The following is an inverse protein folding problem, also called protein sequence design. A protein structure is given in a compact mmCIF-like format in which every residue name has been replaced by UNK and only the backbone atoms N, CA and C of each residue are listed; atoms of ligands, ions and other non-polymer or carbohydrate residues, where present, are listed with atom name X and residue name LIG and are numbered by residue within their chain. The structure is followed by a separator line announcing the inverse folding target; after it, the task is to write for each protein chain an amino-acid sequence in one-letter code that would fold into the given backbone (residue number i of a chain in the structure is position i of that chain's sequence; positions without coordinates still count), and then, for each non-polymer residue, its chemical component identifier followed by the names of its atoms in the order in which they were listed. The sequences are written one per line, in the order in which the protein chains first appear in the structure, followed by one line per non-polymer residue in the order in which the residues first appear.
data_IF_780193027882
#
_entry.id   IF_780193027882
#
_cell.length_a   1.000
_cell.length_b   1.000
_cell.length_c   1.000
_cell.angle_alpha   90.00
_cell.angle_beta   90.00
_cell.angle_gamma   90.00
#
_symmetry.space_group_name_H-M   'P 1'
#
loop_
_entity.id
_entity.type
_entity.pdbx_description
1 polymer ?
#
# COMPACT_ATOMS: atom_id res chain seq x y z
N UNK A 1 14.20 11.97 14.70
CA UNK A 1 12.82 11.71 14.17
C UNK A 1 12.61 12.74 14.79
N UNK A 2 11.73 13.67 14.85
CA UNK A 2 11.66 14.78 15.97
C UNK A 2 9.16 14.64 16.16
N UNK A 3 8.85 14.73 17.07
CA UNK A 3 7.31 15.05 17.50
C UNK A 3 6.75 15.41 16.13
N UNK A 4 7.11 16.27 15.06
CA UNK A 4 6.58 16.44 14.48
C UNK A 4 6.57 16.14 12.91
N UNK A 5 7.30 15.33 13.24
CA UNK A 5 7.44 14.16 12.04
C UNK A 5 6.77 12.99 12.09
N UNK A 6 6.40 12.69 13.37
CA UNK A 6 5.59 11.59 13.56
C UNK A 6 4.31 11.97 13.69
N UNK A 7 3.70 13.20 14.55
CA UNK A 7 2.16 13.66 14.28
C UNK A 7 1.74 13.66 12.81
N UNK A 8 2.43 14.19 11.65
CA UNK A 8 2.06 14.27 10.43
C UNK A 8 2.23 12.84 9.71
N UNK A 9 3.06 12.26 10.19
CA UNK A 9 3.20 10.56 9.65
C UNK A 9 2.17 9.78 9.93
N UNK A 10 1.61 9.98 11.31
CA UNK A 10 0.13 9.67 12.10
C UNK A 10 -0.91 10.17 11.15
N UNK A 11 -0.92 11.61 10.65
CA UNK A 11 -1.99 11.84 9.54
C UNK A 11 -1.96 11.30 8.37
N UNK A 12 -1.34 10.93 8.19
CA UNK A 12 -0.75 10.50 6.44
C UNK A 12 -1.57 8.84 6.62
N UNK A 13 -0.75 7.98 8.32
CA UNK A 13 -1.59 7.01 8.32
C UNK A 13 -2.95 6.68 8.34
N UNK A 14 -3.53 7.71 9.13
CA UNK A 14 -5.05 7.67 9.38
C UNK A 14 -5.63 8.24 8.45
N UNK A 15 -5.04 9.23 7.47
CA UNK A 15 -5.73 9.81 6.04
C UNK A 15 -6.10 8.27 5.49
N UNK A 16 -4.77 7.86 5.04
CA UNK A 16 -4.38 6.33 4.63
C UNK A 16 -5.37 5.54 4.65
N UNK A 17 -5.78 4.97 5.89
CA UNK A 17 -6.39 3.85 6.42
C UNK A 17 -8.26 4.39 6.32
N UNK A 18 -8.31 6.13 6.27
CA UNK A 18 -9.54 6.45 6.43
C UNK A 18 -9.93 5.51 4.71
N UNK A 19 -9.27 6.22 3.67
CA UNK A 19 -9.09 5.72 2.34
C UNK A 19 -9.34 4.74 2.36
N UNK A 20 -8.43 3.56 2.03
CA UNK A 20 -9.12 1.87 2.29
C UNK A 20 -10.14 1.67 3.14
N UNK A 21 -10.39 2.33 4.13
CA UNK A 21 -11.75 1.63 4.39
C UNK A 21 -12.86 2.00 3.70
N UNK A 22 -12.95 3.41 3.20
CA UNK A 22 -14.21 3.48 1.87
C UNK A 22 -13.95 2.67 0.39
N UNK A 23 -12.70 2.87 -0.16
CA UNK A 23 -12.49 2.11 -1.37
C UNK A 23 -11.68 0.65 -0.87
N UNK A 24 -11.52 0.31 -0.49
CA UNK A 24 -10.44 -1.55 0.11
C UNK A 24 -9.51 -1.16 -0.20
N UNK A 25 -8.76 -0.57 -0.64
CA UNK A 25 -7.34 -0.39 -0.96
C UNK A 25 -6.80 1.14 -1.29
N UNK A 26 -5.42 0.90 -1.26
CA UNK A 26 -5.11 3.20 -1.47
C UNK A 26 -4.86 3.38 0.07
N UNK A 27 -4.46 3.08 1.10
CA UNK A 27 -4.13 3.52 2.29
C UNK A 27 -2.53 3.84 1.92
N UNK A 28 -1.62 3.09 1.34
CA UNK A 28 -0.48 3.05 0.76
C UNK A 28 -0.44 4.21 -0.36
N UNK A 29 -1.27 4.30 -1.58
CA UNK A 29 -1.48 5.56 -1.83
C UNK A 29 -1.37 6.43 -1.51
N UNK A 30 -1.90 6.97 -0.66
CA UNK A 30 -2.13 8.72 0.27
C UNK A 30 -1.19 8.68 0.83
N UNK A 31 -0.59 7.64 2.09
CA UNK A 31 0.43 7.81 3.11
C UNK A 31 1.47 7.53 2.52
N UNK A 32 1.68 7.15 1.47
CA UNK A 32 4.14 7.04 1.39
C UNK A 32 4.10 8.31 0.69
N UNK A 33 3.42 8.77 -0.06
CA UNK A 33 4.08 9.82 -0.81
C UNK A 33 4.09 11.18 -0.13
N UNK A 34 2.97 11.09 0.92
CA UNK A 34 3.13 12.25 2.08
C UNK A 34 4.44 11.81 2.77
N UNK A 35 4.50 10.90 3.30
CA UNK A 35 5.65 10.03 4.35
C UNK A 35 6.63 10.51 3.80
N UNK A 36 7.02 9.87 2.11
CA UNK A 36 8.73 10.62 1.76
C UNK A 36 8.37 12.14 1.67
N UNK A 37 7.34 13.07 1.69
CA UNK A 37 7.76 14.61 2.15
C UNK A 37 7.69 14.85 3.35
N UNK A 38 7.25 13.95 4.08
CA UNK A 38 7.58 14.31 5.72
C UNK A 38 9.35 14.01 6.07
N UNK A 39 9.35 12.82 5.46
CA UNK A 39 10.74 12.26 6.37
C UNK A 39 11.23 10.69 5.06
N UNK A 40 12.44 10.99 4.28
CA UNK A 40 11.85 9.45 3.26
C UNK A 40 12.43 8.39 4.38
N UNK A 41 13.07 8.17 5.66
CA UNK A 41 13.38 7.04 6.39
C UNK A 41 11.58 6.75 6.96
N UNK A 42 10.87 7.22 7.30
CA UNK A 42 9.39 6.29 7.12
C UNK A 42 8.91 5.40 6.53
N UNK A 43 9.85 5.63 4.91
CA UNK A 43 9.18 4.65 4.14
C UNK A 43 10.65 3.88 3.76
N UNK A 44 10.59 2.26 3.55
CA UNK A 44 9.65 1.78 3.46
C UNK A 44 9.08 1.19 4.56
N UNK A 45 10.03 0.80 5.62
CA UNK A 45 9.78 0.68 6.28
C UNK A 45 8.55 0.79 7.76
N UNK A 46 8.99 1.82 8.46
CA UNK A 46 7.53 1.88 9.54
C UNK A 46 6.51 2.26 8.89
N UNK A 47 6.27 2.83 7.62
CA UNK A 47 5.02 2.58 6.59
C UNK A 47 4.53 1.06 6.42
N UNK A 48 5.30 0.33 6.15
CA UNK A 48 4.83 -0.98 5.58
C UNK A 48 4.54 -1.55 7.76
N UNK A 49 4.56 -1.11 8.47
CA UNK A 49 4.82 -1.73 10.02
C UNK A 49 3.12 -1.36 10.41
N UNK A 50 2.77 -0.44 9.93
CA UNK A 50 1.87 0.97 10.52
C UNK A 50 0.65 -0.26 9.33
N UNK A 51 0.89 -0.08 8.08
CA UNK A 51 0.06 -0.61 6.85
C UNK A 51 -0.51 -2.09 7.42
N UNK A 52 0.22 -2.74 8.00
CA UNK A 52 -0.23 -4.45 8.55
C UNK A 52 -1.19 -4.02 9.29
N UNK A 53 -0.94 -2.93 10.50
CA UNK A 53 -2.89 -2.84 11.45
C UNK A 53 -3.62 -2.52 10.43
N UNK A 54 -3.77 -1.63 9.55
CA UNK A 54 -4.65 -1.21 8.63
C UNK A 54 -5.32 -2.61 7.53
N UNK A 55 -4.05 -3.30 7.32
CA UNK A 55 -4.30 -4.85 6.30
C UNK A 55 -5.29 -5.77 7.03
N UNK A 56 -5.03 -5.94 8.90
CA UNK A 56 -5.41 -7.07 9.61
C UNK A 56 -6.53 -6.29 10.15
N UNK A 57 -6.94 -5.02 10.17
CA UNK A 57 -8.50 -4.94 10.25
C UNK A 57 -9.33 -4.83 8.86
N UNK A 58 -8.84 -4.61 7.98
CA UNK A 58 -9.49 -4.73 6.68
C UNK A 58 -9.84 -6.29 6.08
N UNK A 59 -9.29 -7.14 6.50
CA UNK A 59 -9.20 -8.81 6.72
C UNK A 59 -10.48 -8.75 7.36
N UNK A 60 -10.29 -8.52 8.63
CA UNK A 60 -11.13 -9.00 9.99
C UNK A 60 -12.72 -8.60 9.18
N UNK A 61 -12.74 -7.44 9.06
CA UNK A 61 -13.84 -6.71 8.77
C UNK A 61 -14.78 -7.45 7.39
N UNK A 62 -13.96 -7.70 6.38
CA UNK A 62 -14.57 -8.40 5.24
C UNK A 62 -14.62 -10.23 5.13
N UNK A 63 -14.18 -10.48 5.89
CA UNK A 63 -13.53 -12.00 5.69
C UNK A 63 -14.70 -12.76 5.08
N UNK A 64 -16.12 -12.76 5.66
CA UNK A 64 -16.80 -13.46 5.19
C UNK A 64 -17.27 -13.40 3.30
N UNK A 65 -16.55 -11.96 2.60
CA UNK A 65 -16.88 -11.99 1.36
C UNK A 65 -16.01 -12.22 0.56
N UNK A 66 -14.95 -12.35 1.50
CA UNK A 66 -13.36 -12.52 0.36
C UNK A 66 -13.38 -14.09 -0.54
N UNK A 67 -12.71 -13.56 -1.71
CA UNK A 67 -13.04 -14.39 -2.71
C UNK A 67 -11.01 -15.12 -2.19
N UNK A 68 -11.38 -16.15 -1.70
CA UNK A 68 -10.15 -16.87 -0.83
C UNK A 68 -9.23 -17.64 -2.28
N UNK A 69 -9.96 -18.06 -3.00
CA UNK A 69 -9.80 -18.97 -4.36
C UNK A 69 -9.02 -17.81 -5.22
N UNK A 70 -9.48 -16.62 -5.37
CA UNK A 70 -8.43 -15.59 -6.12
C UNK A 70 -7.38 -14.95 -5.13
N UNK A 71 -7.28 -14.89 -3.58
CA UNK A 71 -6.77 -15.00 -2.67
C UNK A 71 -4.79 -15.73 -2.90
N UNK A 72 -5.62 -16.84 -3.39
CA UNK A 72 -4.42 -17.93 -3.12
C UNK A 72 -3.21 -17.59 -4.79
N UNK A 73 -4.41 -17.20 -5.68
CA UNK A 73 -3.72 -16.79 -6.86
C UNK A 73 -2.47 -15.44 -7.05
N UNK A 74 -3.29 -14.82 -6.23
CA UNK A 74 -2.38 -13.22 -6.11
C UNK A 74 -1.33 -13.57 -5.12
N UNK A 75 -1.31 -14.41 -4.42
CA UNK A 75 -0.47 -14.71 -3.27
C UNK A 75 0.60 -15.55 -4.07
N UNK A 76 0.23 -16.60 -4.86
CA UNK A 76 1.65 -17.37 -5.62
C UNK A 76 2.24 -16.02 -6.85
N UNK A 77 1.43 -15.30 -7.16
CA UNK A 77 1.98 -14.21 -8.13
C UNK A 77 2.82 -13.21 -6.68
N UNK A 78 2.29 -12.89 -5.78
CA UNK A 78 3.09 -12.36 -4.81
C UNK A 78 4.61 -12.54 -4.92
N UNK A 79 5.43 -13.80 -4.81
CA UNK A 79 6.08 -14.34 -4.91
C UNK A 79 7.37 -13.98 -5.54
N UNK A 80 7.38 -14.12 -6.77
CA UNK A 80 8.04 -13.82 -7.79
C UNK A 80 8.24 -11.93 -8.08
N UNK A 81 7.37 -11.01 -7.69
CA UNK A 81 7.16 -9.72 -7.43
C UNK A 81 7.86 -9.45 -6.28
N UNK A 82 8.00 -9.77 -5.50
CA UNK A 82 8.31 -9.56 -3.76
C UNK A 82 10.14 -10.06 -4.20
N UNK A 83 10.31 -11.29 -4.67
CA UNK A 83 11.88 -11.74 -4.78
C UNK A 83 12.60 -10.49 -6.03
N UNK A 84 11.79 -10.49 -7.31
CA UNK A 84 12.52 -9.04 -7.64
C UNK A 84 12.61 -7.41 -7.20
N UNK A 85 11.81 -7.28 -6.07
CA UNK A 85 11.93 -6.09 -5.64
C UNK A 85 13.17 -6.32 -4.42
N UNK A 86 13.15 -7.64 -3.64
CA UNK A 86 13.90 -8.07 -2.36
C UNK A 86 15.43 -7.80 -3.52
N UNK A 87 15.67 -8.21 -4.90
CA UNK A 87 17.11 -7.77 -5.05
C UNK A 87 17.11 -6.59 -5.93
N UNK A 88 16.17 -5.76 -6.18
CA UNK A 88 16.43 -4.51 -6.37
C UNK A 88 16.86 -3.75 -4.73
N UNK A 89 15.99 -3.91 -4.04
CA UNK A 89 16.63 -2.96 -2.61
C UNK A 89 18.00 -3.61 -1.79
N UNK A 90 18.33 -5.17 -2.39
CA UNK A 90 19.68 -5.20 -1.88
C UNK A 90 20.90 -4.60 -2.77
N UNK A 91 20.24 -3.73 -4.11
CA UNK A 91 21.51 -3.11 -4.61
C UNK A 91 21.28 -1.29 -4.58
N UNK A 92 20.20 -1.04 -3.74
CA UNK A 92 19.99 0.71 -3.63
C UNK A 92 20.03 1.10 -2.33
N UNK A 93 20.72 1.88 -1.85
CA UNK A 93 21.07 2.43 -0.65
C UNK A 93 20.54 4.31 -0.41
N UNK A 94 20.06 4.35 0.97
CA UNK A 94 19.94 5.77 1.11
C UNK A 94 18.59 6.34 0.33
N UNK A 95 18.81 7.37 -0.39
CA UNK A 95 18.19 8.18 -1.24
C UNK A 95 17.96 7.66 -2.02
N UNK A 96 18.46 6.29 -2.99
CA UNK A 96 17.87 5.74 -3.91
C UNK A 96 16.97 4.89 -3.72
N UNK A 97 16.98 4.36 -2.42
CA UNK A 97 15.52 3.27 -1.78
C UNK A 97 14.10 4.62 -2.11
N UNK A 98 14.15 5.64 -1.70
CA UNK A 98 13.32 6.92 -1.74
C UNK A 98 13.13 7.19 -3.34
N UNK A 99 13.75 7.27 -3.97
CA UNK A 99 13.43 7.25 -5.25
C UNK A 99 12.76 6.21 -6.17
N UNK A 100 12.94 4.92 -5.60
CA UNK A 100 12.25 3.88 -5.78
C UNK A 100 11.00 3.34 -5.44
N UNK A 101 10.94 4.04 -4.05
CA UNK A 101 9.74 3.97 -3.54
C UNK A 101 8.59 5.14 -4.52
N UNK A 102 9.02 6.17 -4.52
CA UNK A 102 8.43 7.25 -5.29
C UNK A 102 7.95 7.07 -7.04
N UNK A 103 9.05 6.46 -7.70
CA UNK A 103 8.56 5.95 -9.14
C UNK A 103 7.67 4.19 -8.81
N UNK A 104 7.70 3.76 -8.05
CA UNK A 104 6.79 2.45 -7.68
C UNK A 104 5.25 3.16 -7.67
N UNK A 105 5.68 4.34 -6.45
CA UNK A 105 3.59 4.70 -5.93
C UNK A 105 3.39 5.79 -7.15
N UNK A 106 4.28 6.36 -8.32
CA UNK A 106 3.49 6.82 -9.77
C UNK A 106 3.25 5.80 -10.58
N UNK A 107 3.99 4.66 -10.93
CA UNK A 107 3.84 3.06 -11.45
C UNK A 107 2.36 3.08 -10.71
N UNK A 108 2.09 2.62 -9.56
CA UNK A 108 1.03 2.62 -9.04
C UNK A 108 -0.61 3.24 -9.25
N UNK A 109 -0.49 4.97 -9.43
CA UNK A 109 -0.82 5.44 -10.02
C UNK A 109 -1.70 5.69 -11.12
N UNK A 110 -0.50 5.05 -11.84
CA UNK A 110 -0.93 4.74 -13.54
C UNK A 110 -1.41 4.00 -13.72
N UNK A 111 -1.46 2.76 -12.89
CA UNK A 111 -1.85 1.22 -13.23
C UNK A 111 -3.44 1.63 -12.43
N UNK A 112 -3.28 2.22 -11.94
CA UNK A 112 -5.18 2.89 -11.02
C UNK A 112 -5.97 4.08 -11.72
N UNK A 113 -5.22 4.58 -13.02
CA UNK A 113 -5.72 5.53 -13.61
C UNK A 113 -6.14 4.67 -15.39
N UNK A 114 -5.68 3.17 -15.49
CA UNK A 114 -6.06 2.74 -16.61
C UNK A 114 -7.76 2.40 -16.22
N UNK A 115 -8.09 2.34 -17.33
CA UNK A 115 -9.63 1.65 -17.79
C UNK A 115 -9.28 0.48 -18.85
N UNK A 116 -8.70 -0.32 -18.50
CA UNK A 116 -8.07 -1.28 -19.01
C UNK A 116 -9.03 -2.26 -17.89
N UNK A 117 -9.62 -3.56 -18.81
CA UNK A 117 -10.92 -4.77 -17.86
C UNK A 117 -9.94 -5.51 -18.51
N UNK A 118 -8.88 -6.24 -17.80
CA UNK A 118 -8.22 -7.63 -17.99
C UNK A 118 -9.42 -8.78 -18.05
N UNK A 119 -9.41 -9.81 -18.88
CA UNK A 119 -10.32 -10.95 -19.11
C UNK A 119 -9.95 -11.40 -17.60
N UNK A 120 -11.14 -11.77 -17.01
CA UNK A 120 -10.63 -12.43 -15.22
C UNK A 120 -10.13 -14.06 -15.79
N UNK A 121 -9.30 -14.55 -14.52
CA UNK A 121 -8.86 -15.58 -14.70
C UNK A 121 -7.77 -15.76 -13.97
N UNK A 122 -6.67 -17.23 -13.61
CA UNK A 122 -5.75 -16.92 -12.87
C UNK A 122 -4.70 -16.47 -13.19
N UNK A 123 -4.29 -16.29 -14.40
CA UNK A 123 -3.27 -15.67 -15.18
C UNK A 123 -3.02 -14.25 -14.65
N UNK A 124 -3.75 -13.32 -14.58
CA UNK A 124 -4.36 -11.96 -14.22
C UNK A 124 -4.25 -11.85 -13.02
N UNK A 125 -4.68 -12.64 -12.05
CA UNK A 125 -4.38 -12.81 -10.34
C UNK A 125 -3.14 -12.86 -10.25
N UNK A 126 -2.39 -14.07 -11.42
CA UNK A 126 -0.85 -13.99 -10.79
C UNK A 126 -0.12 -12.92 -11.49
N UNK A 127 -0.64 -12.77 -12.03
CA UNK A 127 0.07 -11.04 -12.68
C UNK A 127 0.40 -9.94 -11.69
N UNK A 128 -1.00 -9.86 -11.41
CA UNK A 128 -1.93 -8.82 -10.44
C UNK A 128 -1.19 -8.93 -9.32
N UNK A 129 -0.75 -9.85 -8.93
CA UNK A 129 -0.29 -10.45 -7.60
C UNK A 129 1.49 -10.37 -7.94
N UNK A 130 2.13 -10.29 -9.44
CA UNK A 130 3.66 -9.93 -9.29
C UNK A 130 3.99 -8.45 -9.03
N UNK A 131 2.64 -7.76 -9.75
CA UNK A 131 3.28 -6.52 -9.69
C UNK A 131 2.93 -5.60 -8.56
N UNK A 132 1.62 -6.25 -8.01
CA UNK A 132 1.54 -5.71 -6.76
C UNK A 132 2.78 -6.25 -5.68
N UNK A 133 3.05 -7.66 -5.63
CA UNK A 133 4.37 -8.25 -4.35
C UNK A 133 5.56 -6.75 -4.76
N UNK A 134 5.90 -6.18 -6.48
CA UNK A 134 7.08 -5.75 -6.53
C UNK A 134 6.67 -4.29 -5.93
N UNK A 135 5.62 -3.73 -6.43
CA UNK A 135 5.31 -2.56 -6.23
C UNK A 135 5.13 -2.20 -3.88
N UNK A 136 4.57 -3.43 -3.57
CA UNK A 136 4.49 -3.37 -1.98
C UNK A 136 5.63 -3.48 -1.45
N UNK A 137 6.62 -3.95 -2.06
CA UNK A 137 7.78 -4.32 -1.12
C UNK A 137 8.42 -3.23 -1.54
N UNK A 138 8.58 -2.41 -2.76
CA UNK A 138 9.89 -1.31 -2.80
C UNK A 138 8.90 -0.35 -2.74
N UNK A 139 7.85 0.11 -2.20
CA UNK A 139 7.02 1.32 -1.66
C UNK A 139 5.92 0.96 -0.54
N UNK A 140 5.60 -0.36 -0.42
CA UNK A 140 4.29 -0.49 0.24
C UNK A 140 2.95 -0.33 -0.45
N UNK A 141 3.16 0.23 -1.56
CA UNK A 141 1.77 0.31 -2.66
C UNK A 141 1.44 -1.13 -3.34
N UNK A 142 1.05 -2.12 -2.63
CA UNK A 142 0.37 -3.68 -3.77
C UNK A 142 -0.77 -3.21 -4.22
N UNK A 143 -1.69 -2.30 -3.73
CA UNK A 143 -3.36 -2.07 -4.26
C UNK A 143 -3.27 -2.48 -5.51
N UNK A 144 -2.89 -1.37 -6.24
CA UNK A 144 -3.57 -0.87 -7.65
C UNK A 144 -3.35 -2.00 -8.74
N UNK A 145 -2.64 -3.26 -8.80
CA UNK A 145 -2.72 -4.05 -9.37
C UNK A 145 -3.81 -4.86 -9.38
N UNK A 146 -3.92 -5.40 -8.07
CA UNK A 146 -4.52 -6.20 -7.59
C UNK A 146 -6.30 -5.66 -7.32
N UNK A 147 -6.39 -4.49 -7.26
CA UNK A 147 -7.71 -3.35 -7.59
C UNK A 147 -7.97 -3.49 -9.17
N UNK A 148 -7.01 -3.64 -9.68
CA UNK A 148 -7.19 -3.75 -11.60
C UNK A 148 -7.94 -5.16 -11.87
N UNK A 149 -7.46 -6.22 -11.19
CA UNK A 149 -7.84 -7.55 -11.40
C UNK A 149 -9.19 -7.76 -10.88
N UNK A 150 -9.50 -6.75 -9.85
CA UNK A 150 -10.80 -6.89 -9.25
C UNK A 150 -12.21 -6.39 -9.89
N UNK A 151 -11.38 -5.37 -10.74
CA UNK A 151 -12.24 -3.96 -10.87
C UNK A 151 -13.53 -4.04 -11.39
N UNK A 152 -13.75 -5.18 -11.82
CA UNK A 152 -15.49 -5.79 -12.13
C UNK A 152 -16.36 -6.38 -11.08
N UNK A 153 -15.44 -6.78 -10.16
CA UNK A 153 -15.77 -7.49 -9.14
C UNK A 153 -17.23 -6.43 -8.04
N UNK A 154 -17.75 -6.91 -7.28
CA UNK A 154 -18.71 -6.48 -6.25
C UNK A 154 -17.71 -5.65 -5.59
N UNK A 155 -18.36 -4.57 -5.10
CA UNK A 155 -17.17 -3.99 -4.37
C UNK A 155 -17.02 -4.58 -2.52
N UNK A 156 -18.45 -5.37 -2.44
CA UNK A 156 -17.91 -6.08 -1.30
C UNK A 156 -16.56 -6.90 -1.48
N UNK A 157 -16.74 -7.65 -2.63
CA UNK A 157 -15.81 -8.87 -2.67
C UNK A 157 -14.32 -7.93 -2.95
N UNK A 158 -14.59 -7.25 -3.34
CA UNK A 158 -12.90 -5.71 -3.80
C UNK A 158 -12.22 -5.87 -1.80
N UNK A 159 -12.94 -5.12 -1.32
CA UNK A 159 -12.86 -4.62 -0.06
C UNK A 159 -12.35 -5.89 0.69
N UNK A 160 -12.93 -6.84 1.17
CA UNK A 160 -13.08 -7.66 1.63
C UNK A 160 -11.53 -8.84 1.44
N UNK A 161 -11.63 -8.91 -0.61
CA UNK A 161 -10.40 -9.84 -0.61
C UNK A 161 -9.01 -9.15 -0.71
N UNK A 162 -9.03 -7.86 -1.30
CA UNK A 162 -7.61 -7.44 -1.19
C UNK A 162 -7.00 -6.86 0.08
N UNK A 163 -7.64 -6.84 1.41
CA UNK A 163 -6.88 -6.83 2.28
C UNK A 163 -6.02 -8.49 2.69
N UNK A 164 -6.65 -9.03 2.82
CA UNK A 164 -6.35 -10.40 2.77
C UNK A 164 -5.32 -10.74 2.13
N UNK A 165 -4.63 -9.86 0.66
CA UNK A 165 -3.60 -10.47 0.24
C UNK A 165 -2.45 -9.81 0.59
N UNK A 166 -3.08 -8.07 1.09
CA UNK A 166 -2.16 -7.53 1.22
C UNK A 166 -1.32 -7.56 2.72
N UNK A 167 -1.86 -8.53 3.77
CA UNK A 167 -1.60 -8.80 4.91
C UNK A 167 -0.22 -10.03 4.70
N UNK A 168 -0.70 -10.67 3.71
CA UNK A 168 0.65 -11.74 3.30
C UNK A 168 1.50 -11.16 3.02
N UNK A 169 0.65 -10.15 1.44
CA UNK A 169 2.33 -9.51 0.80
C UNK A 169 3.14 -8.83 1.77
N UNK A 170 2.38 -7.49 2.91
CA UNK A 170 3.06 -6.86 4.33
C UNK A 170 3.90 -7.88 4.84
N UNK A 171 3.68 -8.98 5.02
CA UNK A 171 4.24 -9.92 5.88
C UNK A 171 5.88 -10.63 5.66
N UNK A 172 5.43 -10.83 4.03
CA UNK A 172 6.57 -11.01 3.40
C UNK A 172 7.77 -10.25 3.30
N UNK A 173 6.83 -8.81 2.65
CA UNK A 173 7.81 -7.43 2.62
C UNK A 173 8.66 -7.31 3.72
N UNK A 174 8.11 -7.36 5.22
CA UNK A 174 8.80 -7.33 6.49
C UNK A 174 9.37 -7.87 6.09
N UNK A 175 9.66 -9.26 6.04
CA UNK A 175 10.82 -10.26 6.32
C UNK A 175 12.34 -10.08 5.11
N UNK A 176 11.55 -9.48 3.65
CA UNK A 176 12.82 -8.91 2.89
C UNK A 176 13.46 -7.54 3.22
N UNK A 177 12.83 -6.67 4.29
CA UNK A 177 13.12 -5.52 4.11
C UNK A 177 14.37 -5.88 5.85
N UNK A 178 13.85 -6.77 6.46
CA UNK A 178 14.39 -7.29 7.86
C UNK A 178 16.32 -7.55 6.84
N UNK A 179 16.04 -9.02 5.95
CA UNK A 179 17.28 -9.78 5.03
C UNK A 179 18.03 -8.53 4.40
N UNK A 180 16.64 -7.31 3.87
CA UNK A 180 17.65 -6.68 3.04
C UNK A 180 18.18 -5.31 3.79
N UNK A 181 18.15 -5.39 5.04
CA UNK A 181 18.25 -4.18 6.15
C UNK A 181 17.67 -2.83 6.17
N UNK A 182 16.36 -2.76 5.59
CA UNK A 182 15.42 -1.33 5.20
C UNK A 182 14.70 -1.86 6.44
N UNK A 183 14.72 -2.52 7.51
CA UNK A 183 13.52 -2.33 8.63
C UNK A 183 14.75 -3.44 9.83
N UNK A 184 14.66 -1.91 10.73
CA UNK A 184 15.46 -1.85 12.13
C UNK A 184 14.83 -1.97 13.25
N UNK A 185 15.40 -1.81 14.09
CA UNK A 185 14.50 -2.00 15.57
C UNK A 185 13.78 -0.21 15.94
N UNK A 186 14.23 0.79 15.02
CA UNK A 186 14.08 2.08 15.43
C UNK A 186 12.60 2.01 14.40
N UNK A 187 12.36 1.63 12.76
CA UNK A 187 11.42 1.43 11.99
C UNK A 187 10.74 0.66 12.88
N UNK A 188 10.50 -0.73 13.04
CA UNK A 188 9.79 -1.49 13.89
C UNK A 188 8.32 -0.73 15.39
N UNK A 189 9.84 0.27 16.24
CA UNK A 189 9.12 1.20 16.91
C UNK A 189 8.23 1.94 16.51
N UNK A 190 8.67 2.95 15.19
CA UNK A 190 8.17 4.04 14.69
C UNK A 190 6.83 3.16 14.02
N UNK A 191 6.93 1.97 13.30
CA UNK A 191 5.32 1.53 12.83
C UNK A 191 4.38 1.24 13.77
N UNK A 192 4.84 0.76 14.98
CA UNK A 192 4.33 0.67 16.05
C UNK A 192 3.76 1.75 16.50
N UNK A 193 3.72 2.71 16.97
CA UNK A 193 3.52 4.75 17.41
C UNK A 193 2.78 4.84 16.22
N UNK A 194 2.88 4.46 14.76
CA UNK A 194 1.92 4.90 13.60
C UNK A 194 0.70 3.78 13.89
N UNK A 195 0.47 2.70 14.24
CA UNK A 195 -0.74 1.80 13.92
C UNK A 195 -1.58 1.91 14.61
N UNK A 196 -1.94 2.74 15.95
CA UNK A 196 -2.99 3.68 15.97
C UNK A 196 -3.93 4.08 15.24
N UNK A 197 -3.22 5.01 14.85
CA UNK A 197 -3.79 5.67 13.52
C UNK A 197 -4.43 5.28 12.67
N UNK A 198 -3.46 4.28 11.78
CA UNK A 198 -4.36 2.74 11.22
C UNK A 198 -5.94 2.66 11.40
N UNK A 199 -5.85 1.94 13.11
CA UNK A 199 -7.09 1.61 13.41
C UNK A 199 -7.75 3.07 14.11
N UNK A 200 -7.21 3.80 14.19
CA UNK A 200 -8.38 5.12 14.25
C UNK A 200 -9.05 5.54 13.03
N UNK A 201 -8.71 6.01 12.12
CA UNK A 201 -8.44 6.19 10.73
C UNK A 201 -9.54 5.06 9.87
N UNK A 202 -9.18 3.83 10.18
CA UNK A 202 -10.09 2.72 9.56
C UNK A 202 -11.44 2.73 10.49
N UNK A 203 -11.09 3.03 11.49
CA UNK A 203 -12.61 2.74 12.05
C UNK A 203 -13.75 3.38 12.24
N UNK A 204 -13.15 4.78 12.35
CA UNK A 204 -13.60 6.51 11.98
C UNK A 204 -14.35 6.24 10.88
N UNK A 205 -13.90 6.08 9.52
CA UNK A 205 -13.94 5.92 8.34
C UNK A 205 -14.75 4.99 7.36
N UNK A 206 -15.35 3.67 8.52
CA UNK A 206 -15.81 2.84 7.87
C UNK A 206 -17.29 3.03 7.92
N UNK A 207 -17.54 3.93 9.28
CA UNK A 207 -19.14 4.55 9.79
C UNK A 207 -19.72 5.66 8.52
N UNK A 208 -19.02 6.40 8.00
CA UNK A 208 -19.05 6.72 6.76
C UNK A 208 -19.38 6.66 5.41
N UNK A 209 -18.18 5.32 5.27
CA UNK A 209 -17.84 4.96 4.31
C UNK A 209 -19.00 4.53 3.10
N UNK A 210 -19.99 4.48 3.51
CA UNK A 210 -21.11 4.18 2.49
C UNK A 210 -21.93 5.06 2.11
N UNK A 211 -21.38 6.69 2.64
CA UNK A 211 -22.26 8.12 2.07
C UNK A 211 -21.50 8.92 1.43
N UNK A 212 -20.08 8.26 1.27
CA UNK A 212 -19.04 8.94 0.22
C UNK A 212 -18.90 7.86 -1.30
N UNK A 213 -18.94 9.04 -2.38
CA UNK A 213 -18.55 8.70 -3.66
C UNK A 213 -17.10 8.13 -3.90
N UNK A 214 -16.94 6.48 -3.77
CA UNK A 214 -15.93 5.95 -3.90
C UNK A 214 -15.57 6.30 -5.21
N UNK A 215 -15.85 6.73 -6.05
CA UNK A 215 -14.83 7.05 -7.42
C UNK A 215 -14.54 8.55 -7.30
N UNK A 216 -15.13 9.54 -6.79
CA UNK A 216 -14.61 10.60 -6.43
C UNK A 216 -13.73 11.16 -5.40
N UNK A 217 -13.71 9.92 -4.62
CA UNK A 217 -12.63 9.76 -3.99
C UNK A 217 -11.33 9.06 -4.34
N UNK A 218 -11.48 8.44 -5.01
CA UNK A 218 -10.73 7.64 -6.42
C UNK A 218 -9.77 8.38 -6.96
N UNK A 219 -10.68 9.29 -7.69
CA UNK A 219 -10.02 10.55 -8.47
C UNK A 219 -8.91 11.43 -7.63
N UNK A 220 -9.90 11.69 -6.20
CA UNK A 220 -8.87 12.85 -5.87
C UNK A 220 -7.55 12.08 -5.04
N UNK A 221 -7.79 11.27 -4.41
CA UNK A 221 -6.54 10.36 -4.35
C UNK A 221 -5.36 9.96 -4.99
N UNK A 222 -5.82 9.72 -6.35
CA UNK A 222 -5.05 9.24 -7.65
C UNK A 222 -4.24 10.81 -7.78
N UNK A 223 -4.69 12.11 -7.93
CA UNK A 223 -4.37 13.42 -8.24
C UNK A 223 -3.18 14.06 -6.86
N UNK A 224 -3.61 13.84 -5.99
CA UNK A 224 -2.96 14.08 -4.54
C UNK A 224 -1.89 13.11 -4.61
N UNK A 225 -1.95 11.71 -4.52
CA UNK A 225 -1.02 10.20 -4.69
C UNK A 225 0.58 11.14 -6.10
N UNK A 226 -0.23 11.97 -7.47
CA UNK A 226 0.44 11.70 -7.99
C UNK A 226 1.27 13.14 -7.67
N UNK A 227 0.91 14.39 -7.40
CA UNK A 227 1.33 15.48 -7.26
C UNK A 227 2.33 15.14 -5.97
N UNK A 228 2.31 14.61 -4.95
CA UNK A 228 2.59 13.78 -4.01
C UNK A 228 3.84 13.18 -3.76
N UNK A 229 4.05 12.02 -5.10
CA UNK A 229 5.03 11.28 -5.15
C UNK A 229 6.09 12.08 -6.39
N UNK A 230 5.03 12.89 -7.09
CA UNK A 230 6.35 14.02 -7.95
C UNK A 230 6.91 15.11 -6.82
N UNK A 231 6.72 15.73 -6.13
CA UNK A 231 7.07 16.52 -5.27
C UNK A 231 8.13 15.75 -4.57
N UNK A 232 7.90 14.78 -3.99
CA UNK A 232 8.90 13.65 -3.44
C UNK A 232 10.08 13.46 -4.29
N UNK A 233 10.03 12.84 -5.50
CA UNK A 233 10.94 12.58 -6.16
C UNK A 233 11.88 13.61 -6.60
N UNK A 234 11.72 14.59 -6.61
CA UNK A 234 12.21 16.25 -7.32
C UNK A 234 12.77 16.44 -5.98
N UNK A 235 12.72 16.59 -5.00
CA UNK A 235 13.01 16.66 -3.77
C UNK A 235 13.97 15.70 -3.25
N UNK A 236 14.15 14.64 -4.06
CA UNK A 236 15.12 13.65 -3.56
C UNK A 236 16.21 13.65 -4.69
N UNK A 237 16.29 14.09 -5.55
CA UNK A 237 17.09 14.11 -6.69
C UNK A 237 17.89 15.63 -7.27
N UNK A 238 17.03 16.60 -6.52
CA UNK A 238 17.40 17.60 -6.70
C UNK A 238 18.29 18.64 -5.72
#
# INVERSE_FOLDING_TARGET
MNGTDLLLALLCVVLGASVQATIGFGAALVSIPLMLLVNPALVPGPATVAGLTVNLIGMRAGAAHADWRGVRWAVVGLVPGTLAAAWALAHFSGDEVGVLSATAVLAAVAVSAMVVRPVGGRRVLLAAGMFSGYLNTTAGVGGPPLALAYQDAPAKVLRSTLPAVFVIATVLTMGILVETGHLDAVDWRTGLLLAPGGAVGYLLARTWADRIDGARLRGAVLALSAVSAIAALARIVL
#
